data_IF_460162586730
#
_entry.id   IF_460162586730
#
_cell.length_a   1.000
_cell.length_b   1.000
_cell.length_c   1.000
_cell.angle_alpha   90.00
_cell.angle_beta   90.00
_cell.angle_gamma   90.00
#
_symmetry.space_group_name_H-M   'P 1'
#
loop_
_entity.id
_entity.type
_entity.pdbx_description
1 polymer ?
#
# COMPACT_ATOMS: atom_id res chain seq x y z
N UNK A 1 -0.35 -17.34 -12.24
CA UNK A 1 -1.21 -16.72 -12.90
C UNK A 1 -0.39 -15.66 -13.51
N UNK A 2 -0.36 -14.92 -14.76
CA UNK A 2 0.56 -14.62 -15.52
C UNK A 2 0.08 -12.82 -15.52
N UNK A 3 1.10 -11.90 -15.04
CA UNK A 3 0.87 -10.97 -15.00
C UNK A 3 0.69 -10.44 -16.40
N UNK A 4 -0.42 -9.66 -16.80
CA UNK A 4 -0.41 -8.89 -17.89
C UNK A 4 0.91 -8.06 -18.64
N UNK A 5 1.62 -7.87 -19.11
CA UNK A 5 2.80 -6.78 -19.59
C UNK A 5 2.38 -5.45 -20.36
N UNK A 6 2.60 -4.66 -19.78
CA UNK A 6 2.87 -3.31 -20.39
C UNK A 6 1.58 -2.78 -20.33
N UNK A 7 0.11 -3.52 -19.24
CA UNK A 7 -1.09 -2.74 -19.14
C UNK A 7 -1.83 -2.50 -17.69
N UNK A 8 -0.35 -2.90 -17.03
CA UNK A 8 -0.90 -2.61 -15.07
C UNK A 8 0.09 -0.93 -15.02
N UNK A 9 -0.56 -0.54 -13.55
CA UNK A 9 -0.13 0.40 -13.36
C UNK A 9 0.28 0.09 -12.10
N UNK A 10 1.49 0.88 -11.59
CA UNK A 10 1.60 0.70 -10.30
C UNK A 10 1.30 1.74 -9.06
N UNK A 11 0.84 1.73 -7.65
CA UNK A 11 0.87 2.20 -6.98
C UNK A 11 1.61 1.69 -5.34
N UNK A 12 2.36 3.00 -4.71
CA UNK A 12 3.20 2.35 -3.76
C UNK A 12 2.49 3.37 -2.80
N UNK A 13 2.61 2.04 -1.56
CA UNK A 13 2.06 2.38 -0.14
C UNK A 13 3.30 2.40 0.69
N UNK A 14 3.59 3.65 0.90
CA UNK A 14 4.82 3.89 1.73
C UNK A 14 4.56 4.13 3.53
N UNK A 15 4.50 3.26 4.13
CA UNK A 15 4.15 2.82 5.49
C UNK A 15 5.58 3.63 6.64
N UNK A 16 5.06 4.73 7.46
CA UNK A 16 6.06 5.34 8.21
C UNK A 16 6.68 4.43 9.21
N UNK A 17 8.28 4.14 9.02
CA UNK A 17 9.19 3.37 9.94
C UNK A 17 9.44 4.52 11.01
N UNK A 18 9.30 5.30 11.30
CA UNK A 18 10.57 6.19 12.49
C UNK A 18 9.17 7.00 12.94
N UNK A 19 8.19 7.58 13.06
CA UNK A 19 7.40 8.70 13.47
C UNK A 19 6.02 8.84 13.24
N UNK A 20 5.83 7.46 13.94
CA UNK A 20 4.26 7.37 14.86
C UNK A 20 4.93 7.52 16.45
N UNK A 21 3.44 7.40 16.69
CA UNK A 21 3.78 7.13 18.46
C UNK A 21 4.01 5.42 18.42
N UNK A 22 5.23 4.97 20.13
CA UNK A 22 5.72 4.34 19.99
C UNK A 22 4.64 2.92 20.39
N UNK A 23 4.01 3.14 20.41
CA UNK A 23 2.65 2.44 21.38
C UNK A 23 1.80 1.48 19.86
N UNK A 24 1.94 2.92 18.57
CA UNK A 24 1.12 1.76 17.38
C UNK A 24 2.27 1.07 16.65
N UNK A 25 3.51 1.04 17.19
CA UNK A 25 4.98 0.43 16.48
C UNK A 25 4.58 -0.92 17.66
N UNK A 26 4.53 -0.97 18.80
CA UNK A 26 4.36 -1.90 19.86
C UNK A 26 2.95 -2.64 19.81
N UNK A 27 1.74 -2.03 19.28
CA UNK A 27 0.80 -2.91 18.81
C UNK A 27 0.12 -3.22 17.50
N UNK A 28 0.81 -2.58 16.86
CA UNK A 28 0.71 -3.13 15.41
C UNK A 28 0.67 -4.46 14.57
N UNK A 29 -0.03 -4.38 14.54
CA UNK A 29 0.25 -5.68 13.17
C UNK A 29 0.26 -5.41 11.52
N UNK A 30 1.03 -5.11 11.05
CA UNK A 30 1.82 -5.25 9.63
C UNK A 30 0.95 -6.38 8.95
N UNK A 31 0.89 -7.69 9.28
CA UNK A 31 0.18 -8.63 8.62
C UNK A 31 -1.13 -8.67 8.53
N UNK A 32 -1.91 -7.85 9.36
CA UNK A 32 -3.16 -7.94 9.44
C UNK A 32 -3.55 -6.75 8.58
N UNK A 33 -3.07 -5.28 8.54
CA UNK A 33 -2.61 -4.19 7.72
C UNK A 33 -2.81 -4.53 6.26
N UNK A 34 -1.63 -5.23 6.25
CA UNK A 34 -1.60 -5.57 4.70
C UNK A 34 -2.39 -6.86 4.47
N UNK A 35 -3.08 -7.75 4.77
CA UNK A 35 -4.21 -8.39 4.32
C UNK A 35 -5.55 -7.28 4.25
N UNK A 36 -5.45 -6.48 4.95
CA UNK A 36 -6.65 -5.53 5.00
C UNK A 36 -6.58 -4.55 3.73
N UNK A 37 -5.15 -4.36 3.27
CA UNK A 37 -5.52 -3.31 2.49
C UNK A 37 -5.13 -4.50 0.99
N UNK A 38 -5.22 -5.74 1.16
CA UNK A 38 -4.84 -6.85 0.03
C UNK A 38 -6.71 -6.72 0.22
N UNK A 39 -7.37 -7.08 0.87
CA UNK A 39 -9.00 -7.41 0.66
C UNK A 39 -9.62 -5.87 0.19
N UNK A 40 -9.28 -4.38 0.55
CA UNK A 40 -9.61 -3.55 -0.16
C UNK A 40 -9.22 -3.20 -1.41
N UNK A 41 -8.22 -3.65 -2.30
CA UNK A 41 -8.13 -3.16 -3.28
C UNK A 41 -8.88 -4.56 -4.18
N UNK A 42 -9.09 -6.11 -3.67
CA UNK A 42 -10.31 -6.42 -4.17
C UNK A 42 -9.66 -6.94 -5.84
N UNK A 43 -10.47 -7.30 -6.61
CA UNK A 43 -10.45 -7.82 -8.33
C UNK A 43 -9.55 -6.56 -8.44
N UNK A 44 -9.71 -5.42 -8.32
CA UNK A 44 -8.85 -4.05 -9.23
C UNK A 44 -7.54 -3.78 -9.09
N UNK A 45 -7.01 -4.58 -8.02
CA UNK A 45 -5.62 -4.87 -7.93
C UNK A 45 -4.95 -6.05 -6.68
N UNK A 46 -3.87 -5.86 -6.89
CA UNK A 46 -2.91 -6.88 -5.46
C UNK A 46 -2.10 -6.18 -5.31
N UNK A 47 -1.36 -6.96 -4.43
CA UNK A 47 -0.02 -6.57 -3.73
C UNK A 47 0.72 -7.55 -4.34
N UNK A 48 2.10 -6.97 -5.06
CA UNK A 48 3.15 -7.87 -5.87
C UNK A 48 4.22 -8.14 -4.83
N UNK A 49 5.13 -7.22 -4.46
CA UNK A 49 5.56 -7.01 -3.55
C UNK A 49 5.69 -6.41 -2.25
N UNK A 50 6.91 -6.06 -1.49
CA UNK A 50 6.98 -5.45 -0.88
C UNK A 50 8.46 -5.13 -0.63
N UNK A 51 9.30 -3.86 0.02
CA UNK A 51 10.56 -3.64 0.17
C UNK A 51 10.61 -2.94 1.96
N UNK A 52 11.32 -3.11 3.10
CA UNK A 52 11.72 -2.56 3.80
C UNK A 52 12.85 -2.13 3.94
N UNK A 53 12.41 -0.82 4.53
CA UNK A 53 14.23 -0.10 4.92
C UNK A 53 13.88 0.25 6.09
N UNK A 54 14.88 0.87 6.88
CA UNK A 54 15.16 1.61 7.93
C UNK A 54 14.18 2.71 8.47
N UNK A 55 13.81 3.48 7.35
CA UNK A 55 12.77 4.42 7.74
C UNK A 55 11.47 4.38 7.56
N UNK A 56 10.82 3.06 6.63
CA UNK A 56 9.81 3.28 6.31
C UNK A 56 9.97 1.76 5.86
N UNK A 57 8.48 1.03 5.41
CA UNK A 57 7.78 0.18 4.28
C UNK A 57 7.04 0.04 3.28
N UNK A 58 7.56 -0.05 1.96
CA UNK A 58 7.03 0.31 0.87
C UNK A 58 5.87 -1.26 0.50
N UNK A 59 4.83 -1.17 0.12
CA UNK A 59 3.77 -2.23 -0.67
C UNK A 59 3.56 -1.58 -2.03
N UNK A 60 3.63 -2.44 -2.57
CA UNK A 60 3.61 -2.51 -4.28
C UNK A 60 2.65 -3.27 -4.88
N UNK A 61 1.68 -2.06 -5.15
CA UNK A 61 0.16 -2.41 -5.51
C UNK A 61 0.25 -2.52 -6.93
N UNK A 62 -0.28 -3.14 -7.88
CA UNK A 62 -0.39 -2.84 -9.11
C UNK A 62 -1.81 -3.40 -9.70
N UNK A 63 -2.52 -2.71 -10.62
CA UNK A 63 -3.82 -2.57 -10.98
C UNK A 63 -3.70 -2.12 -12.41
N UNK A 64 -5.15 -2.11 -13.44
CA UNK A 64 -5.38 -1.22 -14.63
C UNK A 64 -5.50 0.35 -14.75
N UNK A 65 -5.73 0.68 -13.29
CA UNK A 65 -5.71 2.21 -13.04
C UNK A 65 -5.23 2.38 -11.36
N UNK A 66 -4.00 2.95 -11.04
CA UNK A 66 -3.56 3.12 -9.84
C UNK A 66 -4.22 4.27 -9.26
N UNK A 67 -5.44 5.43 -9.85
CA UNK A 67 -5.96 5.91 -9.17
C UNK A 67 -7.10 5.71 -8.66
N UNK A 68 -8.15 4.83 -9.23
CA UNK A 68 -8.49 3.63 -8.49
C UNK A 68 -8.36 3.00 -7.64
N UNK A 69 -7.08 2.30 -7.51
CA UNK A 69 -6.18 1.66 -6.70
C UNK A 69 -6.07 2.55 -5.10
N UNK A 70 -5.82 3.95 -5.64
CA UNK A 70 -5.51 4.66 -4.41
C UNK A 70 -6.72 4.91 -3.64
N UNK A 71 -7.81 5.31 -4.50
CA UNK A 71 -9.29 5.73 -3.27
C UNK A 71 -9.37 4.45 -2.36
N UNK A 72 -9.52 3.27 -3.16
CA UNK A 72 -9.63 2.33 -2.23
C UNK A 72 -8.65 1.90 -0.88
N UNK A 73 -7.60 1.96 -1.32
CA UNK A 73 -6.28 2.18 -0.39
C UNK A 73 -6.45 3.65 0.41
N UNK A 74 -6.65 4.65 0.39
CA UNK A 74 -7.18 5.80 1.02
C UNK A 74 -8.35 5.02 2.48
N UNK A 75 -9.26 4.96 1.49
CA UNK A 75 -10.46 4.07 2.20
C UNK A 75 -10.34 3.40 3.44
N UNK A 76 -9.74 2.46 3.19
CA UNK A 76 -8.98 1.47 4.07
C UNK A 76 -7.79 1.98 4.91
N UNK A 77 -7.30 2.76 4.66
CA UNK A 77 -6.43 3.44 5.68
C UNK A 77 -7.11 4.17 6.69
N UNK A 78 -8.33 4.73 6.99
CA UNK A 78 -8.51 5.61 7.74
C UNK A 78 -8.77 4.48 9.13
N UNK A 79 -9.09 3.27 9.20
CA UNK A 79 -9.04 2.29 10.19
C UNK A 79 -8.13 1.59 10.05
N UNK A 80 -6.62 1.86 9.81
CA UNK A 80 -5.27 1.00 10.16
C UNK A 80 -4.03 1.91 10.67
N UNK A 81 -3.72 1.85 12.36
CA UNK A 81 -2.70 2.92 12.58
C UNK A 81 -1.73 2.63 12.20
N UNK A 82 -1.20 2.21 11.52
CA UNK A 82 0.36 1.51 11.11
C UNK A 82 0.36 2.22 9.34
N UNK A 83 -0.98 2.89 8.90
CA UNK A 83 -0.98 3.44 7.95
C UNK A 83 -0.97 5.24 8.36
N UNK A 84 -1.06 5.76 9.38
CA UNK A 84 -0.61 6.94 9.80
C UNK A 84 0.23 7.59 8.99
N UNK A 85 0.03 8.78 8.73
CA UNK A 85 1.33 9.40 7.95
C UNK A 85 2.07 8.50 6.97
N UNK A 86 1.02 8.03 6.18
CA UNK A 86 1.54 6.75 5.02
C UNK A 86 1.48 8.26 3.60
N UNK A 87 2.01 7.27 2.88
CA UNK A 87 1.88 8.09 1.44
C UNK A 87 1.77 7.41 0.19
N UNK A 88 0.72 7.19 -0.44
CA UNK A 88 0.77 7.14 -2.16
C UNK A 88 1.94 7.79 -2.69
N UNK A 89 2.24 6.67 -3.67
CA UNK A 89 3.37 6.76 -5.00
C UNK A 89 2.95 6.44 -5.88
N UNK A 90 2.46 7.19 -6.65
CA UNK A 90 2.40 6.72 -8.32
C UNK A 90 3.73 5.64 -9.02
N UNK A 91 3.74 4.98 -9.46
CA UNK A 91 4.85 3.91 -10.04
C UNK A 91 5.08 4.40 -11.55
N UNK A 92 4.50 4.75 -12.31
CA UNK A 92 3.92 4.63 -13.51
C UNK A 92 4.07 6.57 -13.61
N UNK A 93 4.97 7.20 -14.72
CA UNK A 93 5.47 8.47 -14.91
C UNK A 93 3.36 8.62 -15.92
N UNK A 94 3.13 9.96 -15.52
CA UNK A 94 2.30 10.51 -15.89
C UNK A 94 2.49 11.45 -16.87
N UNK A 95 2.94 11.93 -18.20
CA UNK A 95 2.90 13.03 -18.92
C UNK A 95 1.99 14.15 -18.82
#
# INVERSE_FOLDING_TARGET
MAAPFGVLDGLAVRLNGTRLDPEVYAAGDLQATVDALAAAVGETGRLWSYWTGPLETALYFYGPDADALRVRLEDAAAGLPLLERCRYVPLTPRD
#
